data_IF_303179307351
#
_entry.id   IF_303179307351
#
_cell.length_a   1.000
_cell.length_b   1.000
_cell.length_c   1.000
_cell.angle_alpha   90.00
_cell.angle_beta   90.00
_cell.angle_gamma   90.00
#
_symmetry.space_group_name_H-M   'P 1'
#
loop_
_entity.id
_entity.type
_entity.pdbx_description
1 polymer ?
#
# COMPACT_ATOMS: atom_id res chain seq x y z
N UNK A 1 -25.68 1.47 -16.30
CA UNK A 1 -25.27 2.28 -15.59
C UNK A 1 -25.27 1.14 -14.41
N UNK A 2 -24.02 1.48 -12.83
CA UNK A 2 -24.18 0.52 -12.20
C UNK A 2 -24.68 0.97 -11.04
N UNK A 3 -25.31 -0.47 -10.03
CA UNK A 3 -26.20 -0.35 -9.09
C UNK A 3 -25.47 -1.25 -7.82
N UNK A 4 -25.44 -0.95 -6.61
CA UNK A 4 -24.67 -1.78 -6.10
C UNK A 4 -25.33 -1.72 -4.68
N UNK A 5 -25.11 -2.88 -3.86
CA UNK A 5 -26.02 -3.14 -2.55
C UNK A 5 -25.02 -3.78 -1.95
N UNK A 6 -24.54 -3.25 -0.54
CA UNK A 6 -23.62 -4.35 0.54
C UNK A 6 -24.84 -5.38 0.94
N UNK A 7 -24.21 -6.47 0.77
CA UNK A 7 -24.60 -7.52 1.69
C UNK A 7 -24.49 -7.75 3.14
N UNK A 8 -25.01 -9.28 3.99
CA UNK A 8 -25.06 -9.24 5.39
C UNK A 8 -23.74 -9.28 5.77
N UNK A 9 -22.93 -9.82 5.26
CA UNK A 9 -21.64 -10.14 5.35
C UNK A 9 -20.93 -8.83 5.10
N UNK A 10 -21.17 -7.62 4.68
CA UNK A 10 -20.05 -6.12 4.25
C UNK A 10 -19.67 -6.21 2.81
N UNK A 11 -20.07 -7.36 2.16
CA UNK A 11 -19.29 -7.40 0.68
C UNK A 11 -20.21 -6.41 -0.17
N UNK A 12 -19.59 -5.86 -1.39
CA UNK A 12 -20.49 -5.28 -2.54
C UNK A 12 -20.53 -5.91 -3.38
N UNK A 13 -22.02 -6.41 -3.65
CA UNK A 13 -22.68 -6.64 -5.00
C UNK A 13 -23.14 -5.58 -6.13
N UNK A 14 -22.38 -5.57 -7.12
CA UNK A 14 -22.49 -4.75 -8.18
C UNK A 14 -23.14 -5.59 -9.66
N UNK A 15 -23.86 -4.33 -9.60
CA UNK A 15 -24.48 -5.12 -11.22
C UNK A 15 -24.39 -4.13 -12.08
N UNK A 16 -24.32 -4.24 -13.49
CA UNK A 16 -24.93 -3.46 -14.59
C UNK A 16 -26.33 -3.91 -15.39
N UNK A 17 -26.86 -2.44 -15.31
CA UNK A 17 -28.27 -2.26 -16.03
C UNK A 17 -27.77 -1.42 -16.91
N UNK A 18 -29.00 -1.51 -17.83
CA UNK A 18 -29.00 -0.65 -18.95
C UNK A 18 -30.23 0.37 -18.46
N UNK A 19 -30.54 1.57 -18.74
CA UNK A 19 -30.94 2.33 -17.81
C UNK A 19 -32.51 2.62 -18.96
N UNK A 20 -32.23 1.70 -20.66
CA UNK A 20 -33.76 1.74 -21.13
C UNK A 20 -34.51 -0.11 -20.36
N UNK A 21 -33.75 -0.55 -19.93
CA UNK A 21 -34.35 -2.17 -19.04
C UNK A 21 -35.16 -1.41 -17.82
N UNK A 22 -36.50 -0.67 -18.33
CA UNK A 22 -36.51 -0.34 -17.06
C UNK A 22 -37.55 -1.74 -15.69
N UNK A 23 -37.64 -2.30 -16.48
CA UNK A 23 -38.16 -3.72 -15.72
C UNK A 23 -37.20 -4.06 -14.82
N UNK A 24 -36.17 -4.58 -15.38
CA UNK A 24 -34.65 -4.36 -14.71
C UNK A 24 -34.26 -3.63 -13.49
N UNK A 25 -34.22 -2.44 -14.36
CA UNK A 25 -34.11 -1.39 -13.14
C UNK A 25 -35.04 -1.12 -11.78
N UNK A 26 -36.52 -1.54 -12.13
CA UNK A 26 -37.35 -1.93 -10.92
C UNK A 26 -37.25 -2.89 -10.08
N UNK A 27 -36.94 -4.14 -10.51
CA UNK A 27 -36.60 -5.45 -9.65
C UNK A 27 -35.55 -5.56 -8.68
N UNK A 28 -34.18 -4.61 -9.55
CA UNK A 28 -32.76 -4.37 -8.53
C UNK A 28 -33.17 -3.26 -7.47
N UNK A 29 -34.10 -1.95 -8.15
CA UNK A 29 -34.40 -1.03 -6.43
C UNK A 29 -35.20 -1.93 -5.81
N UNK A 30 -36.06 -2.38 -5.73
CA UNK A 30 -36.73 -3.62 -5.06
C UNK A 30 -36.15 -4.30 -4.35
N UNK A 31 -34.81 -5.04 -4.59
CA UNK A 31 -34.01 -5.83 -4.17
C UNK A 31 -33.03 -4.78 -3.16
N UNK A 32 -33.30 -3.52 -3.45
CA UNK A 32 -32.56 -2.81 -2.34
C UNK A 32 -31.28 -2.09 -2.95
N UNK A 33 -31.21 -2.22 -4.15
CA UNK A 33 -29.74 -1.46 -4.90
C UNK A 33 -30.10 -0.40 -5.37
N UNK A 34 -28.78 0.47 -5.09
CA UNK A 34 -28.74 1.85 -4.97
C UNK A 34 -27.55 2.37 -6.28
N UNK A 35 -27.56 3.73 -6.59
CA UNK A 35 -26.42 3.95 -7.65
C UNK A 35 -25.33 3.64 -6.65
N UNK A 36 -24.54 3.47 -7.68
CA UNK A 36 -23.08 3.35 -7.63
C UNK A 36 -22.31 4.54 -8.06
N UNK A 37 -21.86 5.28 -7.08
CA UNK A 37 -21.12 6.08 -7.41
C UNK A 37 -19.25 5.90 -7.15
N UNK A 38 -18.52 5.56 -7.47
CA UNK A 38 -17.26 5.35 -7.83
C UNK A 38 -16.62 6.57 -7.45
N UNK A 39 -15.18 6.52 -6.83
CA UNK A 39 -14.14 7.61 -6.55
C UNK A 39 -12.74 7.12 -7.16
N UNK A 40 -11.92 8.14 -7.53
CA UNK A 40 -10.37 7.73 -7.95
C UNK A 40 -9.84 7.16 -6.66
N UNK A 41 -8.85 6.09 -6.75
CA UNK A 41 -8.14 5.64 -5.93
C UNK A 41 -6.93 6.57 -5.52
N UNK A 42 -6.91 6.89 -3.76
CA UNK A 42 -5.67 7.67 -4.18
C UNK A 42 -4.14 7.22 -4.07
N UNK A 43 -3.30 8.02 -4.41
CA UNK A 43 -2.14 7.38 -4.88
C UNK A 43 -1.82 7.85 -3.62
N UNK A 44 -0.77 6.26 -2.46
CA UNK A 44 -0.69 5.84 -1.33
C UNK A 44 0.91 5.95 -1.13
N UNK A 45 1.11 6.36 -0.21
CA UNK A 45 3.17 6.29 0.04
C UNK A 45 3.36 5.08 0.30
N UNK A 46 4.80 4.64 0.25
CA UNK A 46 4.86 3.29 0.69
C UNK A 46 4.95 2.92 2.10
N UNK A 47 4.20 1.93 2.74
CA UNK A 47 3.51 1.63 3.61
C UNK A 47 2.36 1.55 4.22
N UNK A 48 1.57 2.29 3.22
CA UNK A 48 0.40 2.45 3.38
C UNK A 48 -0.56 1.80 1.99
N UNK A 49 -2.20 1.57 2.10
CA UNK A 49 -2.97 1.19 1.74
C UNK A 49 -4.29 1.53 1.58
N UNK A 50 -4.44 2.12 0.20
CA UNK A 50 -6.15 2.47 -0.24
C UNK A 50 -7.27 1.28 0.07
N UNK A 51 -7.65 1.31 0.92
CA UNK A 51 -9.05 0.69 1.42
C UNK A 51 -9.80 0.80 0.72
N UNK A 52 -10.32 0.10 -0.48
CA UNK A 52 -11.77 0.39 -0.69
C UNK A 52 -13.27 0.50 0.37
N UNK A 53 -13.96 1.26 0.79
CA UNK A 53 -15.45 1.33 1.37
C UNK A 53 -16.04 1.79 0.90
N UNK A 54 -17.28 2.01 1.57
CA UNK A 54 -18.26 2.29 1.00
C UNK A 54 -19.63 2.36 2.00
N UNK A 55 -20.47 3.51 1.68
CA UNK A 55 -20.92 4.30 2.59
C UNK A 55 -22.45 4.82 1.58
N UNK A 56 -23.78 4.90 2.49
CA UNK A 56 -25.54 5.27 1.76
C UNK A 56 -25.02 6.66 2.01
N UNK A 57 -24.81 7.62 0.55
CA UNK A 57 -25.42 8.66 1.26
C UNK A 57 -26.37 9.57 0.13
N UNK A 58 -27.53 9.92 0.42
CA UNK A 58 -28.62 10.86 -0.36
C UNK A 58 -29.39 9.72 -1.51
N UNK A 59 -29.39 9.00 -0.73
CA UNK A 59 -29.70 7.10 -1.64
C UNK A 59 -29.21 6.86 -2.70
N UNK A 60 -27.93 6.95 -2.69
CA UNK A 60 -26.84 6.57 -3.00
C UNK A 60 -25.64 5.63 -2.37
N UNK A 61 -25.16 4.63 -2.94
CA UNK A 61 -23.87 3.96 -2.85
C UNK A 61 -22.60 5.10 -2.79
N UNK A 62 -22.27 5.13 -2.27
CA UNK A 62 -20.72 6.42 -2.66
C UNK A 62 -19.68 5.34 -2.23
N UNK A 63 -18.59 5.00 -2.98
CA UNK A 63 -17.25 4.35 -3.00
C UNK A 63 -16.60 5.66 -2.34
N UNK A 64 -15.56 5.28 -1.41
CA UNK A 64 -14.25 6.42 -0.56
C UNK A 64 -13.40 5.19 -0.39
N UNK A 65 -12.16 5.62 -0.31
CA UNK A 65 -10.63 5.20 0.14
C UNK A 65 -9.77 5.64 1.22
N UNK A 66 -10.06 4.73 1.83
CA UNK A 66 -9.32 4.96 3.49
C UNK A 66 -8.00 4.65 3.59
N UNK A 67 -7.49 5.68 3.53
CA UNK A 67 -5.80 5.43 3.63
C UNK A 67 -5.20 4.57 5.29
N UNK A 68 -4.97 3.49 4.76
CA UNK A 68 -4.28 2.72 6.39
C UNK A 68 -2.92 2.32 6.43
N UNK A 69 -2.31 2.08 7.30
CA UNK A 69 -0.74 1.50 7.76
C UNK A 69 -1.43 0.04 7.00
N UNK A 70 0.01 -0.33 6.02
CA UNK A 70 -0.20 -2.29 5.47
C UNK A 70 0.74 -2.54 6.70
N UNK A 71 0.68 -2.57 7.86
CA UNK A 71 1.85 -3.27 8.62
C UNK A 71 2.25 -4.32 8.50
N UNK A 72 1.81 -5.53 7.52
CA UNK A 72 2.58 -6.86 7.54
C UNK A 72 2.99 -6.20 6.31
N UNK A 73 2.60 -5.90 4.89
CA UNK A 73 3.69 -5.11 4.08
C UNK A 73 4.91 -4.60 4.46
N UNK A 74 4.62 -3.45 5.52
CA UNK A 74 5.45 -2.46 5.97
C UNK A 74 6.75 -3.16 7.10
N UNK A 75 6.11 -4.41 7.62
CA UNK A 75 7.07 -5.25 8.61
C UNK A 75 8.11 -5.94 7.60
N UNK A 76 7.39 -6.73 6.78
CA UNK A 76 8.12 -7.49 5.07
C UNK A 76 9.14 -7.01 4.71
N UNK A 77 8.84 -5.42 4.57
CA UNK A 77 9.43 -4.45 3.80
C UNK A 77 11.26 -3.85 4.69
N UNK A 78 10.58 -4.03 6.50
CA UNK A 78 11.69 -3.68 7.03
C UNK A 78 12.61 -4.75 7.42
N UNK A 79 12.27 -5.88 6.92
CA UNK A 79 12.62 -7.53 7.32
C UNK A 79 13.89 -7.06 6.24
N UNK A 80 13.40 -7.36 4.70
CA UNK A 80 14.46 -7.08 3.87
C UNK A 80 15.16 -6.25 3.66
N UNK A 81 15.00 -5.13 3.81
CA UNK A 81 16.21 -3.78 4.25
C UNK A 81 17.11 -3.99 5.32
N UNK A 82 16.88 -4.72 6.39
CA UNK A 82 17.57 -5.51 7.75
C UNK A 82 18.77 -6.60 6.88
N UNK A 83 17.86 -7.44 5.88
CA UNK A 83 18.97 -8.16 5.03
C UNK A 83 19.84 -7.67 4.04
N UNK A 84 19.25 -6.68 3.35
CA UNK A 84 20.25 -5.83 2.85
C UNK A 84 21.06 -5.42 3.25
N UNK A 85 21.41 -4.48 4.08
CA UNK A 85 22.50 -3.53 5.58
C UNK A 85 23.45 -5.49 5.55
N UNK A 86 22.22 -6.38 6.49
CA UNK A 86 23.38 -7.20 6.66
C UNK A 86 24.35 -7.95 5.59
N UNK A 87 23.33 -8.70 4.30
CA UNK A 87 24.63 -9.33 3.34
C UNK A 87 25.71 -8.47 2.71
N UNK A 88 25.59 -6.48 3.20
CA UNK A 88 26.63 -5.96 2.72
C UNK A 88 27.53 -5.61 4.04
N UNK A 89 27.72 -5.90 5.20
CA UNK A 89 28.39 -5.58 6.06
C UNK A 89 29.92 -6.54 5.84
N UNK A 90 30.15 -7.50 5.51
CA UNK A 90 31.36 -7.90 5.16
C UNK A 90 32.52 -6.74 3.93
N UNK A 91 31.44 -5.79 3.16
CA UNK A 91 31.96 -4.83 2.75
C UNK A 91 32.66 -3.66 3.88
N UNK A 92 31.97 -3.60 4.46
CA UNK A 92 32.31 -2.50 5.76
C UNK A 92 33.57 -3.05 6.17
N UNK A 93 33.75 -4.53 6.91
CA UNK A 93 34.33 -5.53 7.43
C UNK A 93 35.78 -5.43 6.73
N UNK A 94 35.50 -5.50 5.45
CA UNK A 94 37.33 -5.48 4.62
C UNK A 94 37.67 -4.04 4.25
N UNK A 95 36.91 -3.44 4.46
CA UNK A 95 37.32 -1.40 4.39
C UNK A 95 37.60 -1.41 5.81
N UNK A 96 37.57 -1.70 7.34
CA UNK A 96 37.88 -1.91 8.31
C UNK A 96 38.87 -2.62 8.54
N UNK A 97 39.19 -3.64 8.18
CA UNK A 97 40.40 -4.25 8.26
C UNK A 97 41.85 -3.87 6.74
N UNK A 98 41.56 -3.14 5.79
CA UNK A 98 42.74 -3.03 5.25
C UNK A 98 43.04 -0.98 5.56
N UNK A 99 41.90 -0.69 6.32
CA UNK A 99 42.16 0.67 7.00
C UNK A 99 42.90 0.29 8.36
N UNK A 100 42.83 -0.70 8.97
CA UNK A 100 43.96 -0.67 10.07
C UNK A 100 45.28 -1.01 9.52
N UNK A 101 45.21 -1.42 8.85
CA UNK A 101 46.76 -2.13 8.06
C UNK A 101 47.44 -1.41 7.19
N UNK A 102 46.54 -0.34 6.74
CA UNK A 102 47.26 0.76 5.66
C UNK A 102 46.83 0.15 4.35
N UNK A 103 46.21 -0.73 4.07
CA UNK A 103 45.59 -0.91 2.43
C UNK A 103 45.39 -0.33 2.07
N UNK A 104 45.00 -0.24 0.71
CA UNK A 104 44.26 0.32 -0.27
C UNK A 104 42.85 -0.42 -0.30
N UNK A 105 41.74 0.98 0.15
CA UNK A 105 40.51 0.26 0.60
C UNK A 105 39.69 -0.24 -0.54
N UNK A 106 39.05 -1.10 -0.37
CA UNK A 106 38.89 -2.66 -1.31
C UNK A 106 37.39 -1.87 -2.20
N UNK A 107 36.64 -1.00 -1.13
CA UNK A 107 35.21 -0.17 -1.71
C UNK A 107 35.19 0.65 -1.47
N UNK A 108 34.64 2.15 -2.23
CA UNK A 108 34.27 3.35 -1.68
C UNK A 108 33.97 3.44 -0.27
N UNK A 109 33.60 3.66 0.52
CA UNK A 109 33.27 3.72 1.70
C UNK A 109 32.47 5.10 1.69
N UNK A 110 32.62 6.19 1.18
CA UNK A 110 31.87 7.23 1.25
C UNK A 110 30.84 6.81 0.79
N UNK A 111 30.35 6.14 -0.60
CA UNK A 111 29.25 5.42 -1.28
C UNK A 111 29.07 4.81 -0.42
N UNK A 112 29.35 3.56 -0.24
CA UNK A 112 29.03 2.79 0.53
C UNK A 112 28.19 3.03 2.15
N UNK A 113 28.64 4.19 2.70
CA UNK A 113 27.79 4.39 3.53
C UNK A 113 26.45 5.69 3.85
N UNK A 114 27.30 6.09 2.48
CA UNK A 114 25.51 7.25 1.77
C UNK A 114 24.31 5.51 1.67
N UNK A 115 24.91 4.67 0.75
CA UNK A 115 23.84 3.87 0.47
C UNK A 115 23.67 2.84 1.67
N UNK A 116 24.17 2.60 2.38
CA UNK A 116 23.46 2.03 3.91
C UNK A 116 22.91 3.07 4.30
N UNK A 117 22.88 4.23 5.35
CA UNK A 117 22.36 5.32 5.79
C UNK A 117 21.10 5.71 5.06
N UNK A 118 20.92 5.55 3.67
CA UNK A 118 19.74 5.34 3.25
C UNK A 118 18.74 4.46 2.98
N UNK A 119 19.32 3.26 3.13
CA UNK A 119 18.34 2.12 3.92
C UNK A 119 17.72 2.20 5.30
N UNK A 120 18.82 2.91 6.23
CA UNK A 120 18.70 3.25 7.39
C UNK A 120 17.38 3.75 7.41
N UNK A 121 17.63 5.10 7.03
CA UNK A 121 16.65 6.01 6.82
C UNK A 121 15.22 5.50 6.58
N UNK A 122 15.14 4.56 5.51
CA UNK A 122 13.83 4.53 5.18
C UNK A 122 13.24 3.17 6.15
N UNK A 123 14.34 2.22 6.74
CA UNK A 123 13.83 1.37 7.78
C UNK A 123 13.07 2.22 9.18
N UNK A 124 13.82 3.27 9.29
CA UNK A 124 13.05 4.63 10.32
C UNK A 124 11.88 5.13 10.19
N UNK A 125 11.69 5.53 8.72
CA UNK A 125 10.66 6.12 8.27
C UNK A 125 9.73 4.67 8.36
N UNK A 126 9.62 3.88 7.96
CA UNK A 126 8.83 2.35 7.55
C UNK A 126 8.66 1.93 9.14
N UNK A 127 9.17 2.01 9.99
CA UNK A 127 9.14 1.81 11.57
C UNK A 127 8.26 2.75 12.63
N UNK A 128 8.34 3.97 11.99
CA UNK A 128 7.25 4.94 12.67
C UNK A 128 5.83 4.78 11.76
N UNK A 129 5.79 4.19 11.00
CA UNK A 129 4.21 3.83 10.34
C UNK A 129 3.53 2.50 11.39
N UNK A 130 4.79 2.02 11.89
CA UNK A 130 4.04 0.55 13.07
C UNK A 130 3.92 0.96 14.14
#
# INVERSE_FOLDING_TARGET
MELAKIDNEGMIDVRFCDPNNGVKMANLRNAGFLNLVSSIQPTVQDGEVAVDSYKEENGKLVQYWEVKVDSVYTQKKIDNLKEVLSSSDYKVIKCQEASLIGEQMPYDVDELHKERQSIRDEINRLESLI
#
